data_IF_300681057507
#
_entry.id   IF_300681057507
#
_cell.length_a   1.000
_cell.length_b   1.000
_cell.length_c   1.000
_cell.angle_alpha   90.00
_cell.angle_beta   90.00
_cell.angle_gamma   90.00
#
_symmetry.space_group_name_H-M   'P 1'
#
loop_
_entity.id
_entity.type
_entity.pdbx_description
1 polymer ?
#
# COMPACT_ATOMS: atom_id res chain seq x y z
N UNK A 1 25.43 7.27 11.03
CA UNK A 1 26.70 8.23 10.94
C UNK A 1 26.71 9.52 10.66
N UNK A 2 26.99 10.14 11.95
CA UNK A 2 27.03 11.75 11.46
C UNK A 2 28.71 11.75 10.25
N UNK A 3 27.97 12.36 9.52
CA UNK A 3 28.67 13.23 8.84
C UNK A 3 30.11 13.74 9.35
N UNK A 4 31.70 12.83 8.72
CA UNK A 4 32.60 13.48 9.39
C UNK A 4 32.79 14.94 9.36
N UNK A 5 32.33 16.21 10.24
CA UNK A 5 32.85 17.33 10.25
C UNK A 5 33.98 18.02 10.22
N UNK A 6 34.51 19.17 8.81
CA UNK A 6 35.33 19.95 9.08
C UNK A 6 35.32 20.76 10.06
N UNK A 7 36.29 20.47 11.40
CA UNK A 7 36.34 20.97 12.69
C UNK A 7 37.44 22.46 12.41
N UNK A 8 37.28 23.59 12.60
CA UNK A 8 38.23 24.41 12.61
C UNK A 8 37.82 24.87 14.17
N UNK A 9 39.35 24.15 14.91
CA UNK A 9 39.58 24.70 16.35
C UNK A 9 40.56 25.69 16.77
N UNK A 10 40.18 26.60 17.36
CA UNK A 10 41.29 27.64 17.65
C UNK A 10 41.69 27.33 18.89
N UNK A 11 43.29 27.31 19.13
CA UNK A 11 43.67 26.59 20.65
C UNK A 11 44.73 27.95 20.96
N UNK A 12 44.70 27.62 22.13
CA UNK A 12 46.01 28.58 22.74
C UNK A 12 47.53 28.53 22.47
N UNK A 13 48.13 29.18 22.30
CA UNK A 13 49.18 28.86 21.69
C UNK A 13 50.65 28.77 22.51
N UNK A 14 50.48 28.98 23.50
CA UNK A 14 51.13 28.64 25.31
C UNK A 14 50.83 27.68 25.87
N UNK A 15 49.71 27.09 26.06
CA UNK A 15 48.95 25.74 26.57
C UNK A 15 48.29 24.32 25.97
N UNK A 16 48.35 24.87 24.78
CA UNK A 16 47.31 23.80 23.45
C UNK A 16 45.88 23.91 24.17
N UNK A 17 45.39 24.34 24.85
CA UNK A 17 43.88 24.98 25.43
C UNK A 17 42.97 24.75 23.99
N UNK A 18 41.89 24.12 23.67
CA UNK A 18 41.03 24.22 22.88
C UNK A 18 40.35 25.71 23.14
N UNK A 19 40.29 26.76 22.74
CA UNK A 19 39.41 28.09 23.16
C UNK A 19 38.00 28.03 22.69
N UNK A 20 38.16 27.35 21.29
CA UNK A 20 36.66 27.58 20.29
C UNK A 20 36.93 26.17 19.47
N UNK A 21 35.76 25.85 18.93
CA UNK A 21 35.63 24.90 17.93
C UNK A 21 34.34 25.20 17.00
N UNK A 22 34.31 25.10 15.63
CA UNK A 22 33.26 25.47 14.97
C UNK A 22 33.09 24.23 13.45
N UNK A 23 32.11 23.99 13.47
CA UNK A 23 31.93 23.01 11.86
C UNK A 23 32.10 24.04 10.84
N UNK A 24 32.99 23.98 9.87
CA UNK A 24 33.65 24.66 8.98
C UNK A 24 33.10 24.12 7.64
N UNK A 25 32.63 22.73 7.89
CA UNK A 25 31.64 22.12 6.65
C UNK A 25 30.36 22.78 6.21
N UNK A 26 30.33 23.30 5.35
CA UNK A 26 29.31 24.12 4.50
C UNK A 26 28.26 22.85 4.06
N UNK A 27 26.88 22.91 4.78
CA UNK A 27 26.15 22.17 3.83
C UNK A 27 24.92 22.58 2.83
N UNK A 28 24.37 22.48 1.84
CA UNK A 28 23.21 23.35 1.60
C UNK A 28 22.46 22.24 1.19
N UNK A 29 21.21 22.48 1.37
CA UNK A 29 19.87 21.39 1.13
C UNK A 29 19.22 21.76 0.33
N UNK A 30 19.10 20.94 -0.57
CA UNK A 30 18.16 20.44 -1.80
C UNK A 30 17.02 19.98 -1.47
N UNK A 31 15.80 20.15 -1.41
CA UNK A 31 14.54 20.08 -0.98
C UNK A 31 13.39 20.30 -2.07
N UNK A 32 12.02 19.28 -1.92
CA UNK A 32 11.50 19.37 -3.40
C UNK A 32 10.40 18.27 -2.97
N UNK A 33 9.39 18.24 -3.40
CA UNK A 33 8.65 16.89 -3.52
C UNK A 33 8.33 16.29 -4.82
N UNK A 34 8.45 14.74 -4.86
CA UNK A 34 8.54 14.12 -5.89
C UNK A 34 6.87 13.53 -5.87
N UNK A 35 6.19 14.05 -7.44
CA UNK A 35 4.70 13.77 -7.59
C UNK A 35 5.18 12.95 -8.86
N UNK A 36 3.61 12.11 -9.62
CA UNK A 36 3.72 11.46 -10.43
C UNK A 36 2.34 11.75 -11.04
N UNK A 37 2.17 11.35 -11.94
CA UNK A 37 1.23 11.53 -13.33
C UNK A 37 0.36 10.41 -13.04
N UNK A 38 -0.41 10.30 -12.46
CA UNK A 38 -1.13 8.45 -12.05
C UNK A 38 -2.82 8.95 -12.63
N UNK A 39 -3.24 7.63 -13.01
CA UNK A 39 -4.70 7.45 -13.19
C UNK A 39 -5.50 7.33 -11.97
N UNK A 40 -6.24 8.13 -11.35
CA UNK A 40 -6.50 8.09 -9.76
C UNK A 40 -7.84 6.85 -9.53
N UNK A 41 -7.99 5.93 -10.91
CA UNK A 41 -8.70 4.86 -10.26
C UNK A 41 -9.02 3.66 -11.28
N UNK A 42 -9.09 3.95 -12.87
CA UNK A 42 -8.91 2.77 -13.80
C UNK A 42 -7.76 3.65 -14.88
N UNK A 43 -7.53 2.53 -15.94
CA UNK A 43 -6.72 2.90 -17.18
C UNK A 43 -7.80 3.64 -17.81
N UNK A 44 -7.69 4.84 -18.43
CA UNK A 44 -7.44 5.91 -19.21
C UNK A 44 -8.24 7.18 -18.43
N UNK A 45 -8.25 7.49 -17.54
CA UNK A 45 -8.82 8.44 -16.81
C UNK A 45 -7.57 9.24 -16.44
N UNK A 46 -8.45 10.80 -16.46
CA UNK A 46 -7.47 12.37 -16.83
C UNK A 46 -6.19 11.55 -15.89
N UNK A 47 -5.25 11.90 -15.99
CA UNK A 47 -3.84 12.32 -14.57
C UNK A 47 -4.38 13.29 -14.13
N UNK A 48 -3.30 13.08 -12.35
CA UNK A 48 -3.96 13.95 -11.68
C UNK A 48 -2.15 13.58 -10.67
N UNK A 49 -1.82 14.91 -10.58
CA UNK A 49 -0.47 14.59 -9.82
C UNK A 49 -0.57 14.22 -8.47
N UNK A 50 0.11 13.48 -7.89
CA UNK A 50 0.18 12.62 -6.97
C UNK A 50 1.48 12.61 -6.14
N UNK A 51 1.82 12.62 -4.81
CA UNK A 51 2.56 12.18 -4.55
C UNK A 51 3.55 10.79 -4.42
N UNK A 52 4.63 10.80 -4.36
CA UNK A 52 5.74 9.49 -4.95
C UNK A 52 6.00 9.12 -3.09
N UNK A 53 5.70 8.40 -2.75
CA UNK A 53 6.15 8.51 -1.15
C UNK A 53 6.99 7.12 -1.00
N UNK A 54 7.36 7.05 -0.22
CA UNK A 54 8.78 5.94 0.34
C UNK A 54 10.15 5.55 -0.82
N UNK A 55 10.21 6.96 -1.43
CA UNK A 55 10.69 6.61 -2.54
C UNK A 55 12.39 6.54 -2.80
N UNK A 56 13.26 5.91 -2.95
CA UNK A 56 14.45 5.60 -2.25
C UNK A 56 15.54 6.54 -3.69
N UNK A 57 15.81 7.79 -3.94
CA UNK A 57 16.46 8.63 -4.93
C UNK A 57 18.04 8.01 -4.57
N UNK A 58 18.93 8.73 -5.42
CA UNK A 58 20.39 8.07 -5.30
C UNK A 58 20.94 9.42 -5.77
N UNK A 59 21.43 10.16 -4.96
CA UNK A 59 22.37 11.31 -5.26
C UNK A 59 23.72 10.74 -6.11
N UNK A 60 23.94 11.27 -6.83
CA UNK A 60 25.49 10.98 -7.18
C UNK A 60 26.52 11.88 -8.15
N UNK A 61 27.37 12.39 -9.06
CA UNK A 61 28.52 13.35 -9.64
C UNK A 61 29.07 14.47 -8.21
N UNK A 62 29.21 15.27 -8.58
CA UNK A 62 30.33 16.53 -7.85
C UNK A 62 31.31 15.88 -7.09
N UNK A 63 31.84 14.75 -7.03
CA UNK A 63 33.28 14.33 -6.68
C UNK A 63 32.93 13.90 -5.13
N UNK A 64 31.57 12.86 -5.28
CA UNK A 64 31.36 12.16 -3.58
C UNK A 64 32.21 11.09 -3.93
N UNK A 65 31.92 10.56 -2.14
CA UNK A 65 33.00 9.55 -2.06
C UNK A 65 31.95 8.77 -1.54
N UNK A 66 30.59 8.20 -2.43
CA UNK A 66 29.49 7.13 -2.38
C UNK A 66 28.51 7.71 -3.12
N UNK A 67 27.22 6.56 -2.84
CA UNK A 67 26.11 6.90 -3.44
C UNK A 67 25.40 7.65 -1.84
N UNK A 68 24.70 8.84 -2.24
CA UNK A 68 23.48 9.18 -0.79
C UNK A 68 22.57 8.70 -1.62
N UNK A 69 21.72 8.35 -0.83
CA UNK A 69 20.88 7.68 -0.68
C UNK A 69 19.27 8.91 0.14
N UNK A 70 18.36 8.98 -1.01
CA UNK A 70 17.42 10.06 -0.88
C UNK A 70 15.57 10.13 -0.62
N UNK A 71 15.85 9.56 0.81
CA UNK A 71 14.41 9.06 0.70
C UNK A 71 13.46 10.24 0.42
N UNK A 72 12.35 9.83 -0.27
CA UNK A 72 11.13 11.03 0.23
C UNK A 72 10.19 10.01 1.62
N UNK A 73 9.85 10.84 1.91
CA UNK A 73 8.76 10.61 3.22
C UNK A 73 7.09 10.30 2.51
N UNK A 74 6.29 10.09 3.44
CA UNK A 74 4.51 9.68 3.41
C UNK A 74 3.98 10.60 2.28
N UNK A 75 4.34 11.38 2.01
CA UNK A 75 3.62 13.04 1.59
C UNK A 75 4.85 13.46 -0.38
N UNK A 76 5.92 12.39 -0.32
CA UNK A 76 6.85 12.60 -1.81
C UNK A 76 7.46 13.43 -1.32
N UNK A 77 8.12 14.38 0.16
CA UNK A 77 8.96 15.50 0.10
C UNK A 77 10.23 14.80 0.54
N UNK A 78 11.41 15.67 -0.08
CA UNK A 78 12.86 15.03 0.43
C UNK A 78 13.86 16.41 0.66
N UNK A 79 14.72 15.84 1.46
CA UNK A 79 15.25 16.85 1.64
C UNK A 79 17.45 16.04 1.49
N UNK A 80 17.89 16.78 0.36
CA UNK A 80 18.79 16.00 0.10
C UNK A 80 20.19 17.02 0.94
N UNK A 81 20.62 16.97 1.97
CA UNK A 81 22.04 17.53 2.55
C UNK A 81 22.75 17.15 1.58
N UNK A 82 23.54 18.28 1.01
CA UNK A 82 24.94 17.97 0.14
C UNK A 82 26.22 19.36 0.23
N UNK A 83 27.52 18.96 0.68
CA UNK A 83 28.37 20.06 0.44
C UNK A 83 28.45 21.40 -0.96
N UNK A 84 28.23 20.70 -1.78
CA UNK A 84 27.83 21.67 -2.77
C UNK A 84 26.88 21.08 -3.87
N UNK A 85 25.87 21.60 -4.57
CA UNK A 85 24.26 20.79 -5.43
C UNK A 85 25.34 21.01 -7.03
N UNK A 86 26.20 21.39 -7.22
CA UNK A 86 26.84 21.96 -8.88
C UNK A 86 27.63 20.68 -9.38
N UNK A 87 26.51 20.55 -10.51
CA UNK A 87 27.42 19.12 -11.17
C UNK A 87 26.95 17.84 -10.62
N UNK A 88 26.17 17.41 -10.02
CA UNK A 88 25.04 16.79 -8.77
C UNK A 88 23.84 16.06 -9.99
N UNK A 89 23.81 14.96 -9.89
CA UNK A 89 22.44 14.45 -10.19
C UNK A 89 21.51 13.23 -9.47
N UNK A 90 20.20 13.58 -9.23
CA UNK A 90 19.61 12.73 -8.71
C UNK A 90 19.00 11.50 -9.71
N UNK A 91 19.37 10.03 -9.44
CA UNK A 91 18.89 9.27 -9.82
C UNK A 91 17.37 8.39 -9.28
N UNK A 92 16.38 8.32 -10.08
CA UNK A 92 15.57 8.41 -9.48
C UNK A 92 14.65 7.19 -10.16
N UNK A 93 14.91 5.76 -9.44
CA UNK A 93 14.36 4.67 -9.69
C UNK A 93 13.08 4.45 -9.06
N UNK A 94 11.73 3.75 -9.76
CA UNK A 94 10.53 3.36 -8.90
C UNK A 94 10.84 2.48 -7.72
N UNK A 95 11.72 2.43 -7.01
CA UNK A 95 12.48 1.91 -5.79
C UNK A 95 12.03 2.31 -4.54
N UNK A 96 11.59 2.03 -4.01
CA UNK A 96 10.94 2.51 -2.61
C UNK A 96 11.17 1.24 -1.18
N UNK A 97 11.47 2.25 0.08
CA UNK A 97 11.15 1.11 0.96
C UNK A 97 10.29 -0.20 1.08
N UNK A 98 9.39 0.18 0.27
CA UNK A 98 8.31 -0.92 0.69
C UNK A 98 7.72 -1.54 -0.65
N UNK A 99 8.26 -1.07 -2.15
CA UNK A 99 7.55 -1.40 -3.22
C UNK A 99 9.13 -1.39 -3.78
N UNK A 100 9.30 -1.95 -5.26
CA UNK A 100 10.13 -1.87 -6.25
C UNK A 100 9.30 -2.57 -7.58
N UNK A 101 9.00 -1.60 -8.07
CA UNK A 101 8.45 -1.73 -9.61
C UNK A 101 10.02 -2.52 -10.63
N UNK A 102 9.45 -3.90 -11.49
CA UNK A 102 9.74 -4.65 -12.20
C UNK A 102 9.14 -4.42 -13.31
N UNK A 103 9.42 -3.80 -14.71
CA UNK A 103 8.73 -3.99 -15.87
C UNK A 103 8.80 -5.35 -16.52
N UNK A 104 7.96 -6.14 -16.81
CA UNK A 104 8.78 -7.01 -17.51
C UNK A 104 8.22 -7.14 -19.29
N UNK A 105 7.81 -5.55 -19.86
CA UNK A 105 8.48 -5.42 -20.93
C UNK A 105 9.94 -4.43 -21.27
N UNK A 106 10.12 -4.48 -20.07
CA UNK A 106 11.54 -3.78 -19.96
C UNK A 106 12.35 -4.57 -19.78
N UNK A 107 12.24 -5.80 -19.96
CA UNK A 107 13.75 -7.05 -19.88
C UNK A 107 13.49 -7.72 -17.94
N UNK A 108 12.35 -7.11 -17.23
CA UNK A 108 12.94 -6.94 -16.05
C UNK A 108 13.60 -6.11 -15.25
N UNK A 109 13.73 -4.98 -15.90
CA UNK A 109 14.25 -3.60 -15.56
C UNK A 109 13.26 -2.76 -14.33
N UNK A 110 14.16 -2.21 -13.61
CA UNK A 110 13.50 -0.75 -13.02
C UNK A 110 13.45 0.70 -13.49
N UNK A 111 12.40 0.76 -14.01
CA UNK A 111 11.99 2.31 -14.66
C UNK A 111 12.91 3.45 -13.81
N UNK A 112 14.01 4.45 -14.57
CA UNK A 112 14.17 4.86 -13.89
C UNK A 112 14.54 6.12 -14.55
N UNK A 113 15.32 7.78 -14.18
CA UNK A 113 15.43 9.10 -14.42
C UNK A 113 16.40 9.19 -13.52
N UNK A 114 17.43 10.39 -14.63
CA UNK A 114 18.42 10.91 -14.06
C UNK A 114 18.28 12.33 -14.14
N UNK A 115 18.38 13.53 -13.10
CA UNK A 115 17.83 14.55 -13.41
C UNK A 115 19.29 15.46 -12.51
N UNK A 116 19.64 16.45 -13.57
CA UNK A 116 20.89 17.37 -12.63
C UNK A 116 20.19 18.24 -11.68
N UNK A 117 20.53 18.61 -10.59
CA UNK A 117 20.30 19.64 -9.67
C UNK A 117 20.87 20.68 -9.74
N UNK A 118 20.28 21.69 -9.76
CA UNK A 118 20.29 23.33 -9.91
C UNK A 118 21.36 23.65 -9.52
N UNK A 119 22.44 24.27 -9.82
CA UNK A 119 23.52 24.69 -9.04
C UNK A 119 23.97 25.74 -8.60
N UNK A 120 22.35 26.36 -8.34
CA UNK A 120 22.14 27.64 -7.75
C UNK A 120 20.89 27.83 -6.11
N UNK A 121 21.16 28.50 -5.43
CA UNK A 121 20.04 28.98 -4.43
C UNK A 121 18.81 29.90 -4.49
N UNK A 122 17.77 29.54 -3.94
CA UNK A 122 17.24 28.36 -3.37
C UNK A 122 17.22 27.22 -3.94
N UNK A 123 16.94 25.94 -3.38
CA UNK A 123 17.25 25.00 -4.16
C UNK A 123 15.71 24.20 -3.64
N UNK A 124 14.47 24.68 -3.87
CA UNK A 124 13.53 24.20 -3.94
C UNK A 124 13.56 23.25 -5.21
N UNK A 125 13.16 22.33 -5.37
CA UNK A 125 13.50 21.54 -7.30
C UNK A 125 12.42 20.41 -6.50
N UNK A 126 10.77 20.68 -6.80
CA UNK A 126 9.85 19.68 -7.63
C UNK A 126 10.10 18.77 -8.54
N UNK A 127 9.94 17.52 -8.12
CA UNK A 127 10.04 16.55 -9.45
C UNK A 127 8.84 15.99 -9.49
N UNK A 128 8.20 16.22 -11.19
CA UNK A 128 7.34 15.13 -11.78
C UNK A 128 7.82 14.08 -12.58
N UNK A 129 7.12 12.94 -12.25
CA UNK A 129 7.38 11.67 -12.98
C UNK A 129 6.40 11.58 -13.98
N UNK A 130 6.51 11.40 -15.06
CA UNK A 130 5.58 10.71 -15.98
C UNK A 130 6.09 10.26 -17.52
N UNK A 131 5.11 9.77 -18.23
CA UNK A 131 5.29 9.39 -19.56
C UNK A 131 6.11 10.29 -20.54
N UNK A 132 7.04 10.04 -21.48
CA UNK A 132 7.54 8.58 -21.80
C UNK A 132 8.32 8.01 -21.00
N UNK A 133 8.93 8.67 -19.96
CA UNK A 133 9.92 8.01 -19.29
C UNK A 133 9.99 7.37 -18.24
N UNK A 134 8.64 7.24 -17.67
CA UNK A 134 8.16 6.26 -16.93
C UNK A 134 6.51 5.61 -17.47
N UNK A 135 6.62 4.15 -17.78
CA UNK A 135 5.53 3.26 -17.95
C UNK A 135 4.36 4.12 -16.99
N UNK A 136 2.61 3.80 -17.60
CA UNK A 136 1.85 4.52 -16.86
C UNK A 136 1.31 3.37 -15.71
N UNK A 137 1.40 2.22 -16.39
CA UNK A 137 1.66 0.93 -15.29
C UNK A 137 2.22 0.75 -14.26
N UNK A 138 3.55 1.63 -14.21
CA UNK A 138 5.01 1.65 -13.53
C UNK A 138 4.79 2.38 -12.10
N UNK A 139 3.97 3.52 -12.69
CA UNK A 139 4.02 5.18 -11.94
C UNK A 139 2.21 4.19 -11.10
N UNK A 140 1.48 3.75 -11.68
CA UNK A 140 0.35 3.65 -10.85
C UNK A 140 0.48 2.66 -9.89
N UNK A 141 1.14 1.50 -10.13
CA UNK A 141 0.99 0.39 -9.14
C UNK A 141 1.95 0.90 -8.30
N UNK A 142 3.48 1.36 -8.44
CA UNK A 142 3.92 1.87 -7.54
C UNK A 142 2.93 2.72 -6.72
N UNK A 143 2.12 3.88 -6.78
CA UNK A 143 2.02 4.72 -5.95
C UNK A 143 0.94 4.06 -5.25
N UNK A 144 -0.38 2.93 -6.03
CA UNK A 144 -1.13 2.18 -5.24
C UNK A 144 -0.70 1.41 -4.33
N UNK A 145 0.48 0.64 -4.87
CA UNK A 145 1.07 -0.21 -3.20
C UNK A 145 1.47 0.72 -2.30
N UNK A 146 2.04 1.74 -2.53
CA UNK A 146 2.76 2.09 -1.46
C UNK A 146 1.37 3.13 -0.50
N UNK A 147 0.57 3.53 -1.32
CA UNK A 147 -0.70 4.01 -0.51
C UNK A 147 -1.33 2.64 0.24
N UNK A 148 -1.26 1.73 -0.22
CA UNK A 148 -1.86 0.45 0.48
C UNK A 148 -0.91 -0.14 1.68
N UNK A 149 0.17 -0.07 1.66
CA UNK A 149 1.75 0.35 2.58
C UNK A 149 0.97 0.85 3.61
N UNK A 150 0.87 2.16 3.31
CA UNK A 150 0.99 3.12 3.88
C UNK A 150 -0.32 3.31 5.15
N UNK A 151 -1.66 2.74 4.68
CA UNK A 151 -3.23 2.24 4.85
C UNK A 151 -2.29 1.43 5.83
N UNK A 152 -1.97 0.11 5.75
CA UNK A 152 -2.11 -0.82 6.91
C UNK A 152 -1.11 -0.71 7.89
N UNK A 153 -0.14 0.28 7.78
CA UNK A 153 0.88 0.38 8.49
C UNK A 153 -0.33 1.97 9.77
N UNK A 154 -1.41 2.30 9.11
CA UNK A 154 -2.24 3.30 10.13
C UNK A 154 -3.02 3.16 10.90
N UNK A 155 -3.23 1.12 10.26
CA UNK A 155 -4.31 0.61 10.67
C UNK A 155 -3.56 -0.33 12.07
N UNK A 156 -2.48 -0.67 11.73
CA UNK A 156 -1.60 -1.43 12.53
C UNK A 156 -0.05 -0.82 12.48
N UNK A 157 0.49 0.03 13.64
CA UNK A 157 1.68 0.64 12.84
C UNK A 157 3.20 -0.78 13.68
N UNK A 158 2.45 -1.52 14.70
CA UNK A 158 3.12 -2.73 14.64
C UNK A 158 3.63 -3.81 13.69
N UNK A 159 2.56 -4.17 12.80
CA UNK A 159 2.85 -5.17 11.74
C UNK A 159 4.66 -4.71 10.82
N UNK A 160 5.27 -5.22 11.24
CA UNK A 160 6.31 -4.79 11.03
C UNK A 160 7.29 -5.95 9.57
N UNK A 161 5.88 -6.97 9.70
CA UNK A 161 6.13 -8.44 8.64
C UNK A 161 5.81 -7.91 7.04
N UNK A 162 5.21 -6.63 7.21
CA UNK A 162 4.93 -6.13 5.94
C UNK A 162 6.55 -4.50 5.65
N UNK A 163 7.29 -4.16 6.25
CA UNK A 163 8.17 -3.37 6.13
C UNK A 163 9.54 -4.23 5.43
N UNK A 164 9.25 -4.39 4.58
CA UNK A 164 9.97 -4.49 3.33
C UNK A 164 9.87 -4.16 1.92
N UNK A 165 10.53 -4.41 0.76
CA UNK A 165 10.47 -3.63 -0.05
C UNK A 165 9.83 -5.26 -0.99
N UNK A 166 8.50 -5.17 -1.41
CA UNK A 166 8.22 -6.59 -2.44
C UNK A 166 8.11 -6.06 -3.89
N UNK A 167 9.09 -6.75 -4.36
CA UNK A 167 9.03 -6.93 -5.93
C UNK A 167 7.35 -6.97 -6.77
N UNK A 168 7.56 -5.59 -7.46
CA UNK A 168 5.82 -5.63 -7.84
C UNK A 168 5.83 -5.29 -9.52
N UNK A 169 5.64 -6.49 -9.92
CA UNK A 169 5.99 -6.90 -11.47
C UNK A 169 4.75 -6.14 -12.42
N UNK A 170 4.87 -5.24 -13.39
CA UNK A 170 4.17 -4.61 -14.06
C UNK A 170 4.17 -5.17 -15.55
N UNK A 171 3.37 -4.71 -16.75
CA UNK A 171 3.25 -5.29 -17.61
C UNK A 171 3.91 -6.54 -18.34
N UNK A 172 2.95 -7.76 -17.21
CA UNK A 172 3.47 -8.95 -17.10
C UNK A 172 2.90 -9.47 -18.51
N UNK A 173 3.13 -10.75 -19.93
CA UNK A 173 2.79 -10.81 -21.14
C UNK A 173 1.58 -11.80 -20.68
N UNK A 174 0.26 -11.70 -21.22
CA UNK A 174 -0.72 -12.23 -20.86
C UNK A 174 -0.50 -14.02 -21.36
N UNK A 175 -0.84 -14.76 -20.73
CA UNK A 175 -0.45 -16.14 -21.31
C UNK A 175 -1.48 -16.37 -22.31
N UNK A 176 -2.50 -15.77 -22.99
CA UNK A 176 -3.42 -15.42 -23.92
C UNK A 176 -4.53 -14.16 -23.93
N UNK A 177 -5.07 -13.92 -24.97
CA UNK A 177 -5.64 -12.69 -25.07
C UNK A 177 -7.13 -12.79 -24.53
N UNK A 178 -7.63 -13.22 -23.54
CA UNK A 178 -8.36 -13.65 -22.86
C UNK A 178 -8.23 -13.92 -21.34
N UNK A 179 -7.10 -14.12 -21.14
CA UNK A 179 -6.79 -14.32 -19.96
C UNK A 179 -5.95 -13.50 -19.04
N UNK A 180 -7.04 -12.64 -19.03
CA UNK A 180 -7.00 -11.63 -17.40
C UNK A 180 -6.72 -11.44 -16.76
N UNK A 181 -5.21 -11.19 -15.49
CA UNK A 181 -4.99 -11.34 -14.38
C UNK A 181 -4.79 -10.42 -13.33
N UNK A 182 -4.22 -10.98 -11.92
CA UNK A 182 -2.80 -10.06 -11.27
C UNK A 182 -3.06 -11.08 -9.95
N UNK A 183 -1.69 -11.24 -9.55
CA UNK A 183 -1.95 -11.72 -8.16
C UNK A 183 -0.68 -11.62 -7.26
N UNK A 184 -0.78 -12.10 -6.22
CA UNK A 184 0.11 -12.44 -5.15
C UNK A 184 0.85 -13.66 -5.14
N UNK A 185 2.09 -14.01 -5.05
CA UNK A 185 1.84 -15.30 -5.18
C UNK A 185 3.40 -15.51 -3.73
N UNK A 186 2.83 -14.74 -3.03
CA UNK A 186 3.91 -15.26 -1.80
C UNK A 186 5.08 -14.41 -2.00
N UNK A 187 5.67 -13.73 -2.65
CA UNK A 187 6.98 -13.08 -2.93
C UNK A 187 6.97 -12.27 -3.50
N UNK A 188 6.00 -11.99 -4.99
CA UNK A 188 5.92 -10.57 -5.87
C UNK A 188 4.12 -10.36 -5.80
N UNK A 189 4.41 -9.10 -6.03
CA UNK A 189 2.78 -8.75 -6.90
C UNK A 189 2.83 -8.60 -8.71
N UNK A 190 2.35 -9.37 -9.05
CA UNK A 190 2.08 -9.60 -10.43
C UNK A 190 0.80 -8.75 -11.37
N UNK A 191 1.22 -7.82 -12.45
CA UNK A 191 0.23 -7.48 -12.92
C UNK A 191 0.36 -7.38 -14.55
N UNK A 192 -0.27 -7.86 -14.78
CA UNK A 192 -0.29 -8.60 -16.42
C UNK A 192 -1.06 -7.19 -17.08
N UNK A 193 -0.58 -7.06 -18.44
CA UNK A 193 -0.85 -6.15 -19.51
C UNK A 193 -2.01 -5.97 -20.61
N UNK A 194 -2.58 -4.61 -20.83
CA UNK A 194 -3.93 -4.79 -20.93
C UNK A 194 -3.82 -5.72 -22.29
N UNK A 195 -5.58 -6.50 -22.20
CA UNK A 195 -5.33 -7.20 -23.70
C UNK A 195 -7.32 -6.68 -24.06
N UNK A 196 -7.44 -7.44 -25.01
CA UNK A 196 -9.00 -7.09 -25.49
C UNK A 196 -10.02 -7.07 -24.42
N UNK A 197 -9.93 -7.92 -23.50
CA UNK A 197 -11.03 -8.74 -22.70
C UNK A 197 -10.49 -7.61 -20.94
N UNK A 198 -9.55 -6.95 -21.08
CA UNK A 198 -9.00 -6.65 -19.82
C UNK A 198 -8.38 -4.98 -19.78
N UNK A 199 -8.35 -4.38 -19.27
CA UNK A 199 -7.17 -3.37 -18.93
C UNK A 199 -5.69 -4.26 -18.70
N UNK A 200 -4.82 -3.22 -18.19
CA UNK A 200 -3.67 -3.30 -17.27
C UNK A 200 -4.04 -3.23 -16.46
N UNK A 201 -4.28 -4.29 -15.60
CA UNK A 201 -3.66 -4.63 -14.18
C UNK A 201 -3.33 -4.19 -13.18
N UNK A 202 -1.93 -3.26 -13.31
CA UNK A 202 -1.21 -1.95 -12.88
C UNK A 202 -2.15 -1.06 -13.06
N UNK A 203 -2.78 -0.84 -13.42
CA UNK A 203 -3.08 0.92 -13.88
C UNK A 203 -4.81 0.69 -13.21
N UNK A 204 -5.41 -0.22 -12.66
CA UNK A 204 -6.65 0.01 -11.56
C UNK A 204 -6.21 -0.46 -10.70
N UNK A 205 -6.68 0.52 -9.83
CA UNK A 205 -6.38 1.27 -8.20
C UNK A 205 -6.87 -0.30 -7.23
N UNK A 206 -7.72 -0.32 -7.29
CA UNK A 206 -8.76 -1.53 -6.62
C UNK A 206 -7.60 -2.80 -7.05
N UNK A 207 -7.54 -3.53 -8.27
CA UNK A 207 -6.72 -4.32 -8.60
C UNK A 207 -5.55 -4.50 -7.62
N UNK A 208 -4.75 -3.15 -7.55
CA UNK A 208 -3.26 -3.17 -6.68
C UNK A 208 -3.57 -3.18 -5.31
N UNK A 209 -4.26 -2.67 -4.98
CA UNK A 209 -4.60 -2.49 -3.49
C UNK A 209 -5.49 -3.74 -3.20
N UNK A 210 -6.37 -4.95 -3.98
CA UNK A 210 -6.31 -5.99 -3.37
C UNK A 210 -5.50 -7.08 -3.87
N UNK A 211 -4.65 -6.91 -4.69
CA UNK A 211 -3.15 -7.53 -4.18
C UNK A 211 -2.24 -7.79 -3.16
N UNK A 212 -2.04 -6.51 -2.96
CA UNK A 212 -1.60 -5.84 -1.24
C UNK A 212 -2.40 -6.76 -0.17
N UNK A 213 -3.63 -6.18 -0.73
CA UNK A 213 -4.00 -7.22 0.41
C UNK A 213 -4.24 -8.61 0.70
N UNK A 214 -3.69 -9.39 -0.05
CA UNK A 214 -3.56 -10.96 -0.10
C UNK A 214 -2.18 -10.81 0.41
N UNK A 215 -1.06 -9.68 0.64
CA UNK A 215 0.62 -10.01 0.82
C UNK A 215 0.33 -9.71 2.18
N UNK A 216 -0.60 -8.85 2.90
CA UNK A 216 -0.98 -8.33 4.04
C UNK A 216 -1.43 -9.86 4.80
N UNK A 217 -2.29 -10.11 4.13
CA UNK A 217 -3.19 -11.40 4.57
C UNK A 217 -2.09 -12.60 5.32
N UNK A 218 -1.32 -12.99 4.21
CA UNK A 218 0.08 -13.95 3.49
C UNK A 218 0.74 -13.45 4.86
N UNK A 219 1.15 -12.40 5.33
CA UNK A 219 2.28 -12.10 6.40
C UNK A 219 1.68 -12.14 7.81
N UNK A 220 0.47 -11.39 8.29
CA UNK A 220 -0.26 -11.76 9.38
C UNK A 220 -0.42 -12.98 9.41
N UNK A 221 -1.02 -13.85 8.79
CA UNK A 221 -1.28 -15.37 8.78
C UNK A 221 -0.46 -16.49 9.07
N UNK A 222 0.45 -16.22 9.04
CA UNK A 222 1.91 -16.98 8.70
C UNK A 222 2.18 -17.75 10.02
N UNK A 223 2.86 -18.83 10.26
CA UNK A 223 2.31 -20.25 9.51
C UNK A 223 0.76 -20.62 9.17
N UNK A 224 -0.21 -20.24 9.45
CA UNK A 224 -1.63 -20.69 9.52
C UNK A 224 -1.84 -20.20 7.92
N UNK A 225 -3.40 -20.10 7.49
CA UNK A 225 -3.63 -19.45 6.12
C UNK A 225 -5.10 -19.79 6.79
N UNK A 226 -6.09 -18.50 6.20
CA UNK A 226 -7.53 -18.58 6.19
C UNK A 226 -7.95 -19.11 5.16
N UNK A 227 -9.39 -19.50 5.06
CA UNK A 227 -10.33 -20.47 3.59
C UNK A 227 -9.83 -19.29 2.18
N UNK A 228 -9.83 -19.57 0.76
CA UNK A 228 -9.32 -18.97 -0.18
C UNK A 228 -10.47 -17.64 -0.23
N UNK A 229 -11.84 -18.50 0.43
CA UNK A 229 -13.21 -16.90 0.13
C UNK A 229 -12.65 -15.73 1.24
N UNK A 230 -11.89 -16.54 2.61
CA UNK A 230 -11.98 -15.38 3.32
C UNK A 230 -10.59 -14.37 2.77
N UNK A 231 -9.71 -14.98 2.41
CA UNK A 231 -8.40 -14.23 1.64
C UNK A 231 -8.86 -13.43 0.68
N UNK A 232 -9.52 -13.94 -0.16
CA UNK A 232 -10.54 -12.57 -1.65
C UNK A 232 -10.95 -11.95 -0.61
N UNK A 233 -12.27 -11.92 0.25
CA UNK A 233 -12.99 -11.00 0.85
C UNK A 233 -12.14 -10.04 1.79
N UNK A 234 -11.53 -10.20 2.47
CA UNK A 234 -10.57 -9.54 2.93
C UNK A 234 -9.64 -8.95 1.92
N UNK A 235 -9.26 -8.94 0.55
CA UNK A 235 -8.40 -8.31 -0.06
C UNK A 235 -9.17 -7.62 -0.85
N UNK A 236 -10.62 -7.98 -1.26
CA UNK A 236 -11.48 -7.01 -1.98
C UNK A 236 -11.90 -5.77 -0.91
N UNK A 237 -12.63 -5.95 0.39
CA UNK A 237 -13.04 -5.10 1.58
C UNK A 237 -11.71 -4.38 1.97
N UNK A 238 -10.23 -4.26 1.81
CA UNK A 238 -9.09 -3.14 1.90
C UNK A 238 -9.13 -2.71 0.66
N UNK A 239 -8.90 -3.25 -0.15
CA UNK A 239 -9.33 -2.20 -2.02
C UNK A 239 -10.40 -1.29 -1.79
N UNK A 240 -12.05 -1.63 -1.20
CA UNK A 240 -13.05 -0.97 -1.26
C UNK A 240 -12.89 -0.05 0.08
N UNK A 241 -11.97 -0.33 1.16
CA UNK A 241 -12.43 0.62 2.15
C UNK A 241 -10.96 1.60 2.02
N UNK A 242 -10.02 1.10 1.13
CA UNK A 242 -8.93 2.25 0.50
C UNK A 242 -9.56 3.76 0.25
N UNK A 243 -10.06 2.85 -0.88
CA UNK A 243 -10.90 3.95 -2.02
C UNK A 243 -12.43 4.59 -1.83
N UNK A 244 -12.94 4.14 -0.50
CA UNK A 244 -13.95 4.41 -0.20
C UNK A 244 -14.97 4.25 -0.54
N UNK A 245 -15.37 3.33 -1.73
CA UNK A 245 -16.43 2.93 -2.56
C UNK A 245 -16.28 1.09 -2.85
N UNK A 246 -17.21 0.79 -3.03
CA UNK A 246 -17.52 -0.77 -3.15
C UNK A 246 -17.15 -1.58 -3.98
N UNK A 247 -16.65 -0.99 -5.39
CA UNK A 247 -16.46 -1.33 -6.84
C UNK A 247 -15.03 -1.51 -6.94
N UNK A 248 -14.97 -3.25 -7.17
CA UNK A 248 -13.43 -4.00 -7.17
C UNK A 248 -13.58 -4.09 -9.20
N UNK A 249 -12.00 -3.21 -9.14
CA UNK A 249 -11.70 -3.26 -10.47
C UNK A 249 -12.66 -2.83 -11.68
N UNK A 250 -12.86 -1.08 -11.41
CA UNK A 250 -14.00 -0.54 -12.14
C UNK A 250 -13.23 -0.69 -13.55
N UNK A 251 -13.84 -0.21 -14.59
CA UNK A 251 -13.30 0.06 -15.90
C UNK A 251 -12.69 -1.59 -16.31
N UNK A 252 -12.76 -2.62 -16.30
CA UNK A 252 -12.08 -3.62 -16.18
C UNK A 252 -11.94 -3.94 -17.71
N UNK A 253 -12.89 -4.15 -18.65
CA UNK A 253 -13.54 -4.09 -19.74
C UNK A 253 -12.70 -2.73 -20.30
N UNK A 254 -11.77 -2.93 -21.55
CA UNK A 254 -11.57 -1.77 -22.32
C UNK A 254 -12.32 -1.20 -22.79
N UNK A 255 -13.65 0.40 -22.62
CA UNK A 255 -14.12 0.67 -23.88
C UNK A 255 -15.49 0.52 -23.41
N UNK A 256 -15.65 -0.43 -22.03
CA UNK A 256 -16.75 -0.27 -21.52
C UNK A 256 -16.76 0.26 -20.08
N UNK A 257 -18.02 1.16 -20.24
CA UNK A 257 -18.06 2.36 -18.87
C UNK A 257 -19.61 2.78 -18.51
N UNK A 258 -20.66 2.25 -17.86
CA UNK A 258 -19.70 1.91 -16.36
C UNK A 258 -19.38 0.10 -16.42
N UNK A 259 -18.13 -0.44 -16.07
CA UNK A 259 -17.71 -2.18 -16.31
C UNK A 259 -17.02 -2.10 -14.85
N UNK A 260 -17.14 -3.52 -14.24
CA UNK A 260 -16.11 -3.89 -13.00
C UNK A 260 -15.97 -5.15 -13.32
N UNK A 261 -15.16 -5.64 -12.35
CA UNK A 261 -14.95 -7.22 -12.07
C UNK A 261 -16.03 -7.72 -10.82
N UNK A 262 -16.60 -7.18 -9.92
CA UNK A 262 -17.62 -7.05 -8.67
C UNK A 262 -17.46 -6.11 -7.59
N UNK A 263 -18.34 -6.54 -7.15
CA UNK A 263 -18.89 -5.18 -6.14
C UNK A 263 -19.46 -5.61 -4.60
N UNK A 264 -18.86 -5.20 -3.64
CA UNK A 264 -19.03 -6.15 -2.32
C UNK A 264 -20.15 -5.20 -1.51
N UNK A 265 -21.06 -4.12 -1.90
CA UNK A 265 -22.60 -3.64 -1.40
C UNK A 265 -23.26 -4.21 -2.17
N UNK A 266 -23.15 -5.42 -2.52
CA UNK A 266 -24.89 -6.47 -2.70
C UNK A 266 -24.69 -7.43 -1.50
N UNK A 267 -25.89 -7.74 -1.11
CA UNK A 267 -25.60 -8.60 0.16
C UNK A 267 -25.31 -10.42 -0.63
N UNK A 268 -24.47 -10.66 -0.16
CA UNK A 268 -24.17 -12.14 -0.37
C UNK A 268 -24.02 -12.80 1.21
N UNK A 269 -25.24 -13.68 1.07
CA UNK A 269 -24.99 -15.36 2.23
C UNK A 269 -24.55 -16.15 2.21
N UNK A 270 -24.10 -16.92 3.02
CA UNK A 270 -23.99 -18.62 3.18
C UNK A 270 -25.46 -19.12 3.42
N UNK A 271 -25.70 -20.48 3.12
CA UNK A 271 -25.09 -21.31 1.95
C UNK A 271 -25.77 -20.87 0.65
N UNK A 272 -26.57 -19.61 0.68
CA UNK A 272 -27.14 -19.55 -0.92
C UNK A 272 -26.90 -18.62 -2.05
N UNK A 273 -25.66 -17.88 -1.56
CA UNK A 273 -24.57 -17.76 -2.62
C UNK A 273 -23.40 -18.28 -2.90
N UNK A 274 -23.19 -19.47 -1.85
CA UNK A 274 -21.77 -19.84 -1.96
C UNK A 274 -22.09 -20.93 -3.27
N UNK A 275 -20.88 -20.83 -3.91
CA UNK A 275 -20.48 -21.90 -5.36
C UNK A 275 -19.56 -22.55 -5.29
N UNK A 276 -18.43 -22.62 -4.28
CA UNK A 276 -16.94 -23.44 -4.17
C UNK A 276 -15.92 -22.69 -4.99
N UNK A 277 -16.14 -21.55 -4.99
CA UNK A 277 -15.39 -20.79 -5.96
C UNK A 277 -14.73 -19.70 -5.01
N UNK A 278 -13.25 -19.75 -4.52
CA UNK A 278 -12.82 -18.46 -3.41
C UNK A 278 -13.06 -16.70 -3.86
N UNK A 279 -13.53 -16.50 -4.95
CA UNK A 279 -14.00 -14.87 -5.78
C UNK A 279 -15.29 -14.83 -5.45
N UNK A 280 -16.08 -15.78 -5.59
CA UNK A 280 -17.63 -15.52 -5.49
C UNK A 280 -17.61 -15.71 -3.84
N UNK A 281 -17.09 -16.58 -3.21
CA UNK A 281 -17.71 -17.17 -1.90
C UNK A 281 -17.12 -16.29 -1.04
N UNK A 282 -16.21 -15.80 -1.28
CA UNK A 282 -15.32 -14.48 -0.42
C UNK A 282 -16.30 -13.01 -0.48
N UNK A 283 -17.08 -12.77 -1.19
CA UNK A 283 -18.13 -11.56 -1.73
C UNK A 283 -19.11 -11.74 -0.59
N UNK A 284 -19.53 -13.03 0.46
CA UNK A 284 -20.25 -12.92 1.80
C UNK A 284 -19.46 -12.09 2.60
N UNK A 285 -18.15 -12.98 2.97
CA UNK A 285 -17.36 -11.85 3.82
C UNK A 285 -17.20 -10.48 3.79
N UNK A 286 -16.94 -10.13 2.47
CA UNK A 286 -16.74 -8.64 2.05
C UNK A 286 -17.55 -7.81 1.76
N UNK A 287 -18.69 -8.29 1.66
CA UNK A 287 -20.07 -7.51 1.86
C UNK A 287 -20.76 -7.48 3.27
N UNK A 288 -20.74 -8.25 3.95
CA UNK A 288 -20.52 -8.38 5.57
C UNK A 288 -20.17 -7.10 6.17
N UNK A 289 -18.56 -7.10 5.95
CA UNK A 289 -17.72 -6.06 6.24
C UNK A 289 -18.41 -4.96 5.98
N UNK A 290 -18.55 -4.88 4.44
CA UNK A 290 -18.87 -3.56 3.80
C UNK A 290 -20.04 -3.29 5.04
N UNK A 291 -21.38 -3.71 5.05
CA UNK A 291 -22.37 -3.57 5.33
C UNK A 291 -22.82 -3.19 7.11
N UNK A 292 -21.04 -3.48 7.37
CA UNK A 292 -20.99 -3.15 8.70
C UNK A 292 -20.22 -1.95 8.72
N UNK A 293 -19.49 -1.66 7.77
CA UNK A 293 -18.92 -0.43 7.90
C UNK A 293 -19.73 0.65 7.74
N UNK A 294 -20.85 0.68 6.98
CA UNK A 294 -21.93 1.66 6.89
C UNK A 294 -22.52 1.82 8.01
N UNK A 295 -22.60 0.97 8.90
CA UNK A 295 -23.88 0.95 9.99
C UNK A 295 -22.45 1.58 10.91
N UNK A 296 -21.66 1.28 11.31
CA UNK A 296 -20.53 1.12 12.37
C UNK A 296 -19.44 2.40 12.18
N UNK A 297 -19.22 2.56 10.78
CA UNK A 297 -18.06 3.79 10.84
C UNK A 297 -16.45 3.11 10.85
N UNK A 298 -15.94 3.53 9.33
CA UNK A 298 -14.76 2.90 8.91
C UNK A 298 -13.78 2.64 9.66
N UNK A 299 -13.49 3.57 10.56
CA UNK A 299 -12.73 3.51 11.55
C UNK A 299 -12.91 2.27 12.70
N UNK A 300 -13.71 2.21 12.98
CA UNK A 300 -13.80 0.68 14.04
C UNK A 300 -14.15 -0.33 13.55
N UNK A 301 -14.48 -0.24 11.72
CA UNK A 301 -14.97 -1.55 11.06
C UNK A 301 -13.29 -2.04 10.81
N UNK A 302 -12.81 -1.36 10.16
CA UNK A 302 -11.27 -1.23 9.47
C UNK A 302 -10.48 -1.78 10.61
N UNK A 303 -10.37 -1.29 11.74
CA UNK A 303 -9.78 -1.72 13.26
C UNK A 303 -10.36 -3.02 13.55
N UNK A 304 -11.59 -3.94 13.35
CA UNK A 304 -11.90 -4.74 13.94
C UNK A 304 -11.41 -6.21 12.94
N UNK A 305 -11.53 -5.79 11.61
CA UNK A 305 -11.33 -6.72 10.37
C UNK A 305 -9.68 -6.85 10.45
N UNK A 306 -9.25 -5.93 10.76
CA UNK A 306 -7.51 -6.15 10.61
C UNK A 306 -7.18 -6.85 12.03
N UNK A 307 -7.39 -6.64 13.33
CA UNK A 307 -6.97 -6.97 14.61
C UNK A 307 -7.80 -8.53 14.94
N UNK A 308 -9.35 -8.46 14.43
CA UNK A 308 -9.85 -10.18 14.26
C UNK A 308 -8.74 -11.23 13.34
N UNK A 309 -8.08 -10.63 12.22
CA UNK A 309 -7.51 -11.84 11.58
C UNK A 309 -5.90 -12.49 12.21
N UNK A 310 -5.80 -11.68 13.83
CA UNK A 310 -4.44 -12.67 14.57
C UNK A 310 -5.56 -13.26 15.55
N UNK A 311 -6.98 -13.47 15.04
CA UNK A 311 -7.36 -15.39 15.40
C UNK A 311 -6.76 -16.16 14.78
N UNK A 312 -6.58 -16.08 13.61
CA UNK A 312 -6.36 -17.15 12.80
C UNK A 312 -7.25 -18.13 11.84
N UNK A 313 -8.59 -17.41 12.44
CA UNK A 313 -10.01 -18.46 11.73
C UNK A 313 -9.92 -19.14 10.10
N UNK A 314 -9.58 -19.99 10.57
CA UNK A 314 -10.03 -20.57 8.54
C UNK A 314 -11.61 -20.77 8.25
N UNK A 315 -12.70 -20.26 8.86
CA UNK A 315 -13.91 -19.96 8.43
C UNK A 315 -14.71 -19.44 8.71
N UNK A 316 -15.27 -18.82 8.34
CA UNK A 316 -16.34 -18.01 8.26
C UNK A 316 -16.81 -17.73 10.17
N UNK A 317 -17.50 -18.72 10.27
CA UNK A 317 -18.16 -18.47 11.84
C UNK A 317 -16.61 -18.54 12.63
N UNK A 318 -15.68 -18.88 12.26
CA UNK A 318 -14.67 -18.93 13.34
C UNK A 318 -14.09 -17.00 13.28
N UNK A 319 -14.01 -16.50 12.26
CA UNK A 319 -13.85 -15.37 12.07
C UNK A 319 -14.86 -13.86 12.61
N UNK A 320 -16.24 -15.41 12.69
CA UNK A 320 -17.53 -13.96 13.58
C UNK A 320 -16.90 -14.11 14.90
N UNK A 321 -16.07 -15.06 15.25
CA UNK A 321 -15.55 -15.46 17.10
C UNK A 321 -14.96 -14.62 17.21
N UNK A 322 -13.68 -14.49 16.26
CA UNK A 322 -12.47 -13.31 16.79
C UNK A 322 -12.93 -12.23 16.55
N UNK A 323 -13.90 -11.70 15.70
CA UNK A 323 -14.52 -10.69 15.55
C UNK A 323 -15.26 -10.02 16.57
N UNK A 324 -15.65 -10.90 17.40
CA UNK A 324 -16.54 -10.72 18.85
C UNK A 324 -15.18 -10.26 19.58
N UNK A 325 -14.48 -11.13 19.60
CA UNK A 325 -13.41 -10.98 20.69
C UNK A 325 -12.56 -10.30 20.68
N UNK A 326 -12.19 -9.25 19.08
CA UNK A 326 -11.54 -8.14 18.97
C UNK A 326 -12.74 -6.83 19.71
N UNK A 327 -13.65 -7.05 19.49
CA UNK A 327 -14.68 -5.88 19.36
C UNK A 327 -15.14 -5.76 21.49
N UNK A 328 -14.53 -6.89 22.04
CA UNK A 328 -14.40 -6.50 23.56
C UNK A 328 -13.53 -5.89 24.20
N UNK A 329 -14.46 -5.44 25.27
CA UNK A 329 -13.44 -3.99 26.07
C UNK A 329 -12.86 -4.44 27.19
N UNK A 330 -13.55 -5.79 28.12
CA UNK A 330 -12.75 -6.20 29.35
C UNK A 330 -12.84 -7.46 29.60
N UNK A 331 -12.61 -8.20 28.25
CA UNK A 331 -12.07 -9.45 28.46
C UNK A 331 -12.97 -10.54 29.03
N UNK A 332 -14.41 -10.47 29.21
CA UNK A 332 -15.57 -11.22 29.29
C UNK A 332 -16.67 -11.17 27.98
N UNK A 333 -16.52 -11.95 27.22
CA UNK A 333 -16.94 -12.22 25.84
C UNK A 333 -18.85 -12.64 26.54
N UNK A 334 -18.46 -13.14 27.95
CA UNK A 334 -20.22 -13.55 28.65
C UNK A 334 -20.79 -12.64 29.20
N UNK A 335 -20.65 -11.50 28.87
CA UNK A 335 -21.21 -10.36 29.18
C UNK A 335 -21.44 -9.73 28.10
N UNK A 336 -21.30 -10.06 26.96
CA UNK A 336 -21.17 -9.24 25.15
C UNK A 336 -20.17 -8.68 24.77
N UNK A 337 -20.32 -7.67 24.07
CA UNK A 337 -19.45 -6.93 23.57
C UNK A 337 -19.87 -5.29 22.71
N UNK A 338 -19.42 -4.25 23.26
CA UNK A 338 -19.52 -2.95 22.90
C UNK A 338 -20.43 -2.67 21.99
N UNK A 339 -20.27 -3.83 20.77
CA UNK A 339 -20.86 -3.32 19.44
C UNK A 339 -21.78 -5.26 19.17
N UNK A 340 -22.15 -5.83 19.94
CA UNK A 340 -22.42 -7.47 19.97
C UNK A 340 -23.85 -7.33 18.96
N UNK A 341 -24.93 -6.22 19.38
CA UNK A 341 -26.05 -6.20 18.09
C UNK A 341 -26.24 -5.81 17.06
N UNK A 342 -25.60 -4.68 16.67
CA UNK A 342 -25.27 -4.70 15.62
C UNK A 342 -24.13 -5.56 14.66
N UNK A 343 -22.96 -6.10 15.18
CA UNK A 343 -22.33 -6.88 14.48
C UNK A 343 -23.06 -8.49 14.73
N UNK A 344 -23.69 -9.05 15.31
CA UNK A 344 -24.54 -10.30 15.09
C UNK A 344 -25.15 -10.44 14.09
N UNK A 345 -26.07 -8.94 13.76
CA UNK A 345 -27.33 -9.12 13.05
C UNK A 345 -26.52 -8.93 11.63
N UNK A 346 -25.58 -8.10 11.64
CA UNK A 346 -24.96 -8.06 9.71
C UNK A 346 -24.17 -9.02 9.72
N UNK A 347 -23.78 -10.04 10.43
CA UNK A 347 -23.12 -11.15 10.65
C UNK A 347 -24.35 -12.41 10.48
N UNK A 348 -25.33 -12.25 10.86
CA UNK A 348 -26.71 -13.22 10.63
C UNK A 348 -27.48 -12.71 8.99
N UNK A 349 -27.49 -11.71 8.94
CA UNK A 349 -28.25 -11.61 7.76
C UNK A 349 -27.67 -11.90 6.52
N UNK A 350 -25.74 -12.44 6.51
CA UNK A 350 -24.95 -13.15 5.38
C UNK A 350 -25.04 -14.06 5.77
N UNK A 351 -25.31 -14.77 6.51
CA UNK A 351 -25.34 -16.46 7.01
C UNK A 351 -24.19 -16.80 7.87
N UNK A 352 -23.90 -16.31 8.40
CA UNK A 352 -22.43 -16.53 9.38
C UNK A 352 -22.60 -16.47 10.28
N UNK A 353 -22.16 -17.51 11.66
CA UNK A 353 -22.15 -17.41 12.76
C UNK A 353 -23.20 -18.36 13.08
N UNK A 354 -23.55 -18.66 14.92
CA UNK A 354 -24.47 -19.39 15.24
C UNK A 354 -25.49 -18.42 16.01
N UNK A 355 -26.52 -18.70 15.84
CA UNK A 355 -27.88 -17.66 15.87
C UNK A 355 -28.32 -17.85 16.91
N UNK A 356 -28.07 -18.70 17.76
CA UNK A 356 -28.47 -18.92 19.46
C UNK A 356 -27.77 -18.33 20.65
N UNK A 357 -26.78 -17.20 20.15
CA UNK A 357 -26.17 -16.69 21.49
C UNK A 357 -26.54 -15.39 21.29
N UNK A 358 -27.33 -14.63 22.43
CA UNK A 358 -27.77 -13.44 23.03
C UNK A 358 -27.42 -13.09 23.95
N UNK A 359 -26.13 -11.89 23.96
CA UNK A 359 -25.95 -11.70 25.52
C UNK A 359 -25.68 -9.73 25.47
N UNK A 360 -26.46 -9.71 26.48
CA UNK A 360 -26.07 -8.25 26.47
C UNK A 360 -25.40 -7.70 27.22
N UNK A 361 -24.32 -6.72 26.63
CA UNK A 361 -22.80 -6.03 27.07
C UNK A 361 -23.37 -5.50 28.42
N UNK A 362 -22.46 -5.68 29.41
CA UNK A 362 -22.67 -5.27 30.61
C UNK A 362 -20.66 -4.60 31.19
N UNK A 363 -20.56 -3.29 30.90
CA UNK A 363 -19.06 -3.06 31.34
C UNK A 363 -18.33 -3.10 32.40
#
# INVERSE_FOLDING_TARGET
MVPAGWWIGFVDAGDGTLLWRFNAGHHVEATGQVTADIEPMTQGDPLIQSPMPHLLMVATGGGLAGQLTVPTDGKGNYVLTTPDPTGRQLRIPLAGAYGTIVDAAAEFATPESLVALPGTSPLEFPLNLGSPQYPQSALDAYHFGALAHDYIKGVDPSLHAVDFSVPIIVDYPLPGANLCNAFWDGKQLVFFTAGDACANSARVATVVMHEYGHLVTDHQYRPFFPSGAMHEGFSDYQAATMTDQPIIGPGWRPGSIPDYIRRIDVDRAFPGDASGESHNDGLIIASTLWDLRELLGAALVDSLWHYARYGYADNFDDYFVDFLLTDDDNGNIYDGTPHFTPIVNRFRAHGIGDYGIHVSHHP
#
